data_IF_720003796110
#
_entry.id   IF_720003796110
#
_cell.length_a   1.000
_cell.length_b   1.000
_cell.length_c   1.000
_cell.angle_alpha   90.00
_cell.angle_beta   90.00
_cell.angle_gamma   90.00
#
_symmetry.space_group_name_H-M   'P 1'
#
loop_
_entity.id
_entity.type
_entity.pdbx_description
1 polymer ?
#
# COMPACT_ATOMS: atom_id res chain seq x y z
N UNK A 1 -19.40 20.54 20.93
CA UNK A 1 -18.89 21.62 20.73
C UNK A 1 -17.58 22.30 21.18
N UNK A 2 -16.48 22.67 20.19
CA UNK A 2 -15.14 22.47 20.12
C UNK A 2 -14.26 22.08 20.91
N UNK A 3 -13.07 21.33 19.81
CA UNK A 3 -12.00 20.81 19.87
C UNK A 3 -11.03 21.06 20.71
N UNK A 4 -9.59 20.43 20.41
CA UNK A 4 -8.43 20.49 21.13
C UNK A 4 -7.68 21.64 21.26
N UNK A 5 -6.55 22.08 22.21
CA UNK A 5 -5.57 22.74 22.26
C UNK A 5 -4.40 21.96 22.29
N UNK A 6 -3.75 21.71 21.00
CA UNK A 6 -1.96 22.19 21.33
C UNK A 6 -1.43 22.72 20.16
N UNK A 7 -0.62 23.56 20.66
CA UNK A 7 0.22 23.88 19.64
C UNK A 7 1.53 23.69 19.05
N UNK A 8 1.36 23.79 17.44
CA UNK A 8 2.51 22.95 17.08
C UNK A 8 3.63 24.06 16.82
N UNK A 9 4.76 23.74 17.22
CA UNK A 9 6.21 25.05 16.36
C UNK A 9 7.20 23.05 15.92
N UNK A 10 7.16 23.85 14.52
CA UNK A 10 8.27 23.68 13.65
C UNK A 10 8.10 23.49 12.60
N UNK A 11 8.58 24.09 11.48
CA UNK A 11 9.78 23.93 10.19
C UNK A 11 8.77 24.07 8.93
N UNK A 12 9.21 25.12 8.03
CA UNK A 12 9.10 25.26 6.86
C UNK A 12 7.45 25.34 6.18
N UNK A 13 6.56 24.94 6.76
CA UNK A 13 5.22 25.30 5.99
C UNK A 13 4.49 26.85 6.90
N UNK A 14 5.44 27.02 7.49
CA UNK A 14 4.49 27.82 8.98
C UNK A 14 3.65 29.12 8.32
N UNK A 15 4.14 30.21 7.42
CA UNK A 15 3.60 31.25 6.74
C UNK A 15 2.29 31.90 6.29
N UNK A 16 2.30 30.35 5.27
CA UNK A 16 0.40 30.27 5.46
C UNK A 16 -0.53 29.76 6.24
N UNK A 17 0.27 29.18 7.08
CA UNK A 17 -0.44 28.09 8.56
C UNK A 17 -0.57 29.55 9.83
N UNK A 18 0.05 30.05 9.92
CA UNK A 18 0.16 31.41 10.64
C UNK A 18 -0.57 32.44 10.65
N UNK A 19 -1.22 32.79 9.99
CA UNK A 19 -1.86 33.95 8.73
C UNK A 19 -3.57 33.12 9.31
N UNK A 20 -3.41 32.12 9.20
CA UNK A 20 -4.89 31.21 9.64
C UNK A 20 -5.40 31.03 10.76
N UNK A 21 -3.89 30.43 11.75
CA UNK A 21 -4.11 30.35 13.06
C UNK A 21 -4.82 31.52 14.07
N UNK A 22 -4.16 32.51 13.53
CA UNK A 22 -3.84 33.97 14.02
C UNK A 22 -5.36 34.26 14.45
N UNK A 23 -6.05 33.99 13.86
CA UNK A 23 -7.69 34.32 13.43
C UNK A 23 -8.59 33.13 14.29
N UNK A 24 -8.20 32.10 14.87
CA UNK A 24 -8.77 31.07 15.05
C UNK A 24 -8.51 29.78 16.69
N UNK A 25 -7.04 30.24 16.49
CA UNK A 25 -6.56 29.01 17.88
C UNK A 25 -6.59 28.01 17.76
N UNK A 26 -7.49 27.03 17.13
CA UNK A 26 -7.81 25.89 16.80
C UNK A 26 -7.59 25.51 15.47
N UNK A 27 -7.19 24.59 15.36
CA UNK A 27 -6.91 24.00 14.11
C UNK A 27 -8.68 23.94 13.39
N UNK A 28 -8.78 24.10 12.43
CA UNK A 28 -10.32 24.55 11.68
C UNK A 28 -10.91 23.75 11.21
N UNK A 29 -12.15 22.78 11.30
CA UNK A 29 -12.66 21.88 10.86
C UNK A 29 -13.38 21.98 9.20
N UNK A 30 -12.94 21.25 8.78
CA UNK A 30 -13.14 21.48 7.25
C UNK A 30 -12.25 21.95 6.08
N UNK A 31 -10.83 22.25 6.80
CA UNK A 31 -9.62 22.41 6.07
C UNK A 31 -8.87 21.13 5.45
N UNK A 32 -8.46 21.01 4.50
CA UNK A 32 -8.46 19.53 3.98
C UNK A 32 -7.16 19.01 4.60
N UNK A 33 -6.31 19.83 4.85
CA UNK A 33 -5.10 19.21 6.03
C UNK A 33 -5.50 18.74 7.17
N UNK A 34 -6.63 19.31 7.97
CA UNK A 34 -6.36 19.00 9.46
C UNK A 34 -6.68 17.70 9.59
N UNK A 35 -7.15 16.44 9.43
CA UNK A 35 -6.83 14.95 9.56
C UNK A 35 -5.48 14.73 9.84
N UNK A 36 -4.40 15.07 8.79
CA UNK A 36 -3.15 14.72 9.02
C UNK A 36 -2.36 15.34 9.62
N UNK A 37 -2.37 16.83 9.75
CA UNK A 37 -1.61 17.54 11.13
C UNK A 37 -2.33 16.92 12.23
N UNK A 38 -3.49 16.52 12.75
CA UNK A 38 -3.83 15.89 14.08
C UNK A 38 -3.37 14.78 14.01
N UNK A 39 -3.75 13.98 12.87
CA UNK A 39 -3.38 12.28 13.38
C UNK A 39 -1.70 12.43 13.40
N UNK A 40 -0.73 13.29 12.52
CA UNK A 40 1.07 12.76 12.56
C UNK A 40 1.19 13.94 13.98
N UNK A 41 0.75 14.94 14.24
CA UNK A 41 0.64 15.39 15.91
C UNK A 41 0.29 13.99 17.02
N UNK A 42 -0.89 13.60 16.91
CA UNK A 42 -0.96 12.56 18.06
C UNK A 42 -0.08 11.31 17.91
N UNK A 43 0.28 11.02 16.74
CA UNK A 43 1.11 9.81 16.34
C UNK A 43 2.63 10.14 17.09
N UNK A 44 2.86 11.49 17.17
CA UNK A 44 4.29 11.68 17.74
C UNK A 44 4.10 12.08 19.51
N UNK A 45 2.88 12.09 19.62
CA UNK A 45 2.73 12.40 21.13
C UNK A 45 2.62 10.77 21.72
N UNK A 46 2.17 10.33 21.16
CA UNK A 46 1.90 8.63 21.64
C UNK A 46 3.46 7.83 21.96
N UNK A 47 4.31 8.60 20.91
CA UNK A 47 5.71 7.82 20.87
C UNK A 47 6.09 8.24 22.24
N UNK A 48 5.76 9.08 23.20
CA UNK A 48 6.43 8.94 24.63
C UNK A 48 5.89 8.83 25.23
N UNK A 49 4.31 7.91 25.00
CA UNK A 49 3.56 6.77 26.08
C UNK A 49 3.92 5.18 25.98
N UNK A 50 4.55 5.35 27.49
CA UNK A 50 5.04 3.43 27.68
C UNK A 50 3.78 2.88 28.43
N UNK A 51 3.50 1.54 27.73
CA UNK A 51 2.40 1.04 27.88
C UNK A 51 2.75 0.32 29.30
N UNK A 52 2.06 -0.05 29.93
CA UNK A 52 1.90 -1.01 31.12
C UNK A 52 2.57 -2.42 30.87
N UNK A 53 2.85 -2.98 31.66
CA UNK A 53 3.45 -4.37 31.27
C UNK A 53 2.15 -5.37 30.70
N UNK A 54 2.64 -6.32 30.00
CA UNK A 54 1.61 -6.85 29.32
C UNK A 54 1.78 -6.95 27.69
N UNK A 55 1.44 -8.56 27.31
CA UNK A 55 1.22 -8.15 25.77
C UNK A 55 0.26 -7.35 25.50
N UNK A 56 0.26 -6.01 24.47
CA UNK A 56 -0.66 -5.74 23.79
C UNK A 56 0.15 -4.49 22.52
N UNK A 57 -0.69 -4.20 21.59
CA UNK A 57 -0.66 -3.38 20.69
C UNK A 57 -1.68 -1.80 20.61
N UNK A 58 -1.57 -0.63 20.74
CA UNK A 58 -1.97 0.18 20.35
C UNK A 58 -1.75 0.87 18.58
N UNK A 59 -3.40 1.01 17.82
CA UNK A 59 -3.01 1.25 16.26
C UNK A 59 -4.08 2.64 16.76
N UNK A 60 -3.82 3.24 15.73
CA UNK A 60 -3.88 4.77 15.59
C UNK A 60 -4.22 5.01 14.62
N UNK A 61 -5.49 5.79 13.95
CA UNK A 61 -6.08 6.05 12.54
C UNK A 61 -6.22 7.76 12.66
N UNK A 62 -5.85 8.28 12.94
CA UNK A 62 -6.33 9.92 12.63
C UNK A 62 -6.49 10.08 14.28
N UNK A 63 -7.79 10.15 14.75
CA UNK A 63 -8.29 10.40 15.91
C UNK A 63 -8.97 9.17 16.38
N UNK A 64 -9.28 8.18 15.71
CA UNK A 64 -9.75 7.02 16.56
C UNK A 64 -8.46 5.89 16.94
N UNK A 65 -8.52 5.48 17.94
CA UNK A 65 -7.78 4.70 18.47
C UNK A 65 -8.26 2.77 19.03
N UNK A 66 -7.71 2.04 18.64
CA UNK A 66 -7.81 1.18 19.21
C UNK A 66 -6.80 0.15 19.69
N UNK A 67 -6.81 -0.25 21.14
CA UNK A 67 -6.23 -1.23 21.79
C UNK A 67 -6.77 -2.56 21.86
N UNK A 68 -5.86 -3.49 21.98
CA UNK A 68 -5.73 -4.74 21.73
C UNK A 68 -4.65 -5.55 22.78
N UNK A 69 -5.58 -6.30 23.99
CA UNK A 69 -4.30 -6.88 25.12
C UNK A 69 -4.84 -8.36 25.22
N UNK A 70 -3.76 -8.73 25.62
CA UNK A 70 -3.93 -10.92 26.02
C UNK A 70 -5.33 -11.10 26.98
N UNK A 71 -5.48 -10.02 27.90
CA UNK A 71 -6.05 -10.33 29.06
C UNK A 71 -6.62 -9.32 29.21
N UNK A 72 -8.09 -9.36 30.12
CA UNK A 72 -9.01 -8.49 30.29
C UNK A 72 -8.32 -7.40 31.41
N UNK A 73 -7.64 -7.57 32.29
CA UNK A 73 -6.49 -7.15 33.46
C UNK A 73 -6.44 -6.45 32.91
N UNK A 74 -5.07 -6.69 31.85
CA UNK A 74 -4.16 -5.76 31.02
C UNK A 74 -4.73 -4.71 30.18
N UNK A 75 -5.79 -5.34 29.78
CA UNK A 75 -6.79 -4.46 28.95
C UNK A 75 -7.37 -3.09 29.88
N UNK A 76 -7.79 -3.32 31.36
CA UNK A 76 -7.90 -2.30 32.06
C UNK A 76 -6.55 -1.33 32.37
N UNK A 77 -5.40 -2.00 32.59
CA UNK A 77 -4.17 -0.99 33.27
C UNK A 77 -4.29 -0.25 31.97
N UNK A 78 -4.04 -0.71 30.64
CA UNK A 78 -3.61 0.04 29.31
C UNK A 78 -4.68 1.08 29.53
N UNK A 79 -6.17 0.47 29.41
CA UNK A 79 -6.99 1.76 29.40
C UNK A 79 -7.22 3.16 30.29
N UNK A 80 -6.47 2.78 31.60
CA UNK A 80 -6.36 3.83 32.86
C UNK A 80 -5.17 4.62 32.27
N UNK A 81 -4.16 3.88 31.88
CA UNK A 81 -2.38 4.58 31.61
C UNK A 81 -2.87 5.55 30.35
N UNK A 82 -3.17 4.73 29.42
CA UNK A 82 -3.85 5.83 27.89
C UNK A 82 -4.36 6.80 27.91
N UNK A 83 -5.52 6.80 29.25
CA UNK A 83 -6.45 7.47 29.28
C UNK A 83 -6.02 8.91 29.89
N UNK A 84 -5.01 8.46 30.55
CA UNK A 84 -4.78 9.47 31.91
C UNK A 84 -3.61 10.26 30.69
N UNK A 85 -2.70 9.31 29.95
CA UNK A 85 -1.71 9.94 28.86
C UNK A 85 -1.99 11.34 28.28
N UNK A 86 -3.44 10.84 27.53
CA UNK A 86 -4.08 11.78 26.88
C UNK A 86 -4.70 12.93 27.52
N UNK A 87 -5.16 12.39 28.74
CA UNK A 87 -5.87 13.94 29.20
C UNK A 87 -4.44 14.98 30.07
N UNK A 88 -3.75 14.26 29.99
CA UNK A 88 -2.12 15.26 30.53
C UNK A 88 -1.97 15.97 29.31
N UNK A 89 -1.70 15.52 27.91
CA UNK A 89 -1.35 15.64 26.88
C UNK A 89 -2.39 17.04 26.60
N UNK A 90 -3.62 17.07 26.81
CA UNK A 90 -4.45 17.84 26.51
C UNK A 90 -5.86 17.21 25.53
N UNK A 91 -5.69 15.70 25.10
CA UNK A 91 -6.48 15.43 24.51
C UNK A 91 -8.00 15.14 25.00
N UNK A 92 -8.95 15.16 24.52
CA UNK A 92 -10.54 14.31 24.80
C UNK A 92 -10.73 13.50 23.98
N UNK A 93 -11.43 12.64 24.87
CA UNK A 93 -12.16 11.15 24.35
C UNK A 93 -13.43 11.53 25.06
N UNK A 94 -14.44 10.67 23.55
CA UNK A 94 -15.78 10.89 23.46
C UNK A 94 -16.48 9.46 24.34
N UNK A 95 -17.02 9.83 26.20
CA UNK A 95 -17.24 8.67 26.68
C UNK A 95 -18.78 8.40 26.10
N UNK A 96 -19.72 8.60 25.12
CA UNK A 96 -20.69 8.44 24.64
C UNK A 96 -20.37 6.98 23.20
N UNK A 97 -18.99 6.84 22.82
CA UNK A 97 -18.20 6.63 21.66
C UNK A 97 -17.56 5.32 22.05
N UNK A 98 -17.30 5.74 23.29
CA UNK A 98 -15.94 4.87 24.08
C UNK A 98 -16.35 3.44 24.07
N UNK A 99 -15.59 2.71 23.90
CA UNK A 99 -15.96 0.93 23.72
C UNK A 99 -14.83 0.04 24.44
N UNK A 100 -15.23 0.50 25.85
CA UNK A 100 -14.09 0.04 26.99
C UNK A 100 -13.95 -1.10 27.62
N UNK A 101 -12.90 -1.80 27.33
CA UNK A 101 -12.62 -3.42 27.69
C UNK A 101 -13.98 -4.15 27.35
N UNK A 102 -14.26 -4.53 25.85
CA UNK A 102 -15.04 -5.43 25.44
C UNK A 102 -14.21 -6.01 23.90
N UNK A 103 -14.55 -7.53 24.58
CA UNK A 103 -14.32 -8.51 23.77
C UNK A 103 -14.43 -8.13 21.88
N UNK A 104 -16.02 -7.67 21.72
CA UNK A 104 -15.60 -6.98 20.42
C UNK A 104 -16.40 -5.60 20.27
N UNK A 105 -15.10 -5.16 19.34
CA UNK A 105 -15.52 -3.25 18.72
C UNK A 105 -15.46 -3.01 17.93
N UNK A 106 -16.19 -2.03 17.51
CA UNK A 106 -16.47 -1.34 15.98
C UNK A 106 -15.19 -0.54 16.39
N UNK A 107 -14.27 -0.64 14.90
CA UNK A 107 -12.88 0.60 14.70
C UNK A 107 -12.92 0.43 13.26
N UNK A 108 -13.36 1.59 12.44
CA UNK A 108 -12.86 2.27 11.30
C UNK A 108 -13.73 1.48 10.73
N UNK A 109 -14.91 0.95 11.03
CA UNK A 109 -16.33 0.95 10.18
C UNK A 109 -16.11 -0.66 10.06
N UNK A 110 -15.06 -1.49 10.58
CA UNK A 110 -15.16 -2.98 10.88
C UNK A 110 -15.56 -3.56 12.48
N UNK A 111 -16.26 -4.55 12.53
CA UNK A 111 -16.22 -5.41 13.52
C UNK A 111 -15.49 -6.29 13.99
N UNK A 112 -14.74 -5.92 14.87
CA UNK A 112 -13.33 -6.53 15.12
C UNK A 112 -13.64 -7.72 16.60
N UNK A 113 -13.71 -9.23 16.47
CA UNK A 113 -13.57 -9.94 17.67
C UNK A 113 -12.80 -11.10 17.56
N UNK A 114 -11.97 -11.54 18.58
CA UNK A 114 -11.50 -12.94 18.51
C UNK A 114 -10.40 -13.25 17.60
N UNK A 115 -9.65 -12.17 16.93
CA UNK A 115 -8.69 -12.16 16.32
C UNK A 115 -9.44 -11.93 14.71
N UNK A 116 -10.62 -11.93 14.43
CA UNK A 116 -11.32 -11.53 13.34
C UNK A 116 -11.60 -10.05 12.73
N UNK A 117 -11.87 -9.67 11.73
CA UNK A 117 -12.55 -8.73 11.55
C UNK A 117 -13.43 -9.16 10.50
N UNK A 118 -14.63 -8.46 10.60
CA UNK A 118 -15.75 -8.19 9.80
C UNK A 118 -16.60 -6.88 8.99
N UNK A 119 -16.86 -6.78 8.15
CA UNK A 119 -17.46 -5.63 7.60
C UNK A 119 -18.71 -5.25 8.65
N UNK A 120 -18.84 -3.91 9.20
CA UNK A 120 -20.03 -3.20 9.57
C UNK A 120 -21.64 -3.84 8.55
N UNK A 121 -22.98 -4.50 9.56
CA UNK A 121 -23.56 -4.82 8.62
C UNK A 121 -24.47 -3.50 8.10
N UNK A 122 -24.42 -2.24 8.76
CA UNK A 122 -24.81 -1.17 8.38
C UNK A 122 -24.62 -0.61 6.66
N UNK A 123 -22.88 -1.47 6.48
CA UNK A 123 -22.36 -0.74 5.64
C UNK A 123 -22.77 -1.61 4.40
N UNK A 124 -22.52 -3.28 4.78
CA UNK A 124 -23.23 -4.07 3.80
C UNK A 124 -24.50 -3.57 3.23
N UNK A 125 -25.82 -3.30 4.06
CA UNK A 125 -26.66 -2.37 3.52
C UNK A 125 -26.95 -1.37 2.65
N UNK A 126 -25.84 -0.35 2.66
CA UNK A 126 -26.17 0.79 2.24
C UNK A 126 -25.75 0.28 0.69
N UNK A 127 -24.41 -0.55 0.54
CA UNK A 127 -23.79 -1.06 -0.60
C UNK A 127 -24.88 -1.77 -1.49
N UNK A 128 -25.44 -2.69 -0.42
CA UNK A 128 -26.74 -3.31 -1.64
C UNK A 128 -27.90 -2.47 -1.56
N UNK A 129 -28.53 -1.74 -0.38
CA UNK A 129 -29.72 -1.25 -1.31
C UNK A 129 -29.51 0.01 -2.40
N UNK A 130 -28.13 0.29 -2.83
CA UNK A 130 -27.58 1.37 -3.97
C UNK A 130 -28.67 0.84 -4.76
N UNK A 131 -29.17 2.10 -5.55
CA UNK A 131 -30.07 1.78 -6.27
C UNK A 131 -28.87 0.81 -7.72
N UNK A 132 -29.44 0.71 -8.89
CA UNK A 132 -28.59 0.79 -10.48
C UNK A 132 -27.95 1.94 -11.21
N UNK A 133 -26.84 2.10 -10.80
CA UNK A 133 -26.65 3.78 -11.26
C UNK A 133 -26.72 4.25 -12.75
N UNK A 134 -27.37 5.19 -12.92
CA UNK A 134 -27.55 5.69 -14.25
C UNK A 134 -26.34 6.62 -14.62
N UNK A 135 -25.99 6.99 -13.91
CA UNK A 135 -24.71 8.19 -14.73
C UNK A 135 -23.63 7.47 -14.33
N UNK A 136 -22.13 7.94 -15.00
CA UNK A 136 -21.14 7.18 -14.81
C UNK A 136 -20.53 8.13 -13.30
N UNK A 137 -20.94 9.19 -12.82
CA UNK A 137 -20.52 9.76 -11.61
C UNK A 137 -21.28 8.65 -10.42
N UNK A 138 -22.36 8.25 -10.57
CA UNK A 138 -23.07 7.56 -9.35
C UNK A 138 -22.06 5.64 -9.69
N UNK A 139 -21.78 5.81 -11.17
CA UNK A 139 -21.26 4.14 -10.75
C UNK A 139 -19.78 4.03 -10.29
N UNK A 140 -19.02 5.51 -10.47
CA UNK A 140 -17.95 6.00 -9.89
C UNK A 140 -17.88 5.80 -8.04
N UNK A 141 -18.91 6.33 -7.63
CA UNK A 141 -19.14 6.42 -6.35
C UNK A 141 -19.57 5.30 -5.72
N UNK A 142 -20.55 4.19 -6.63
CA UNK A 142 -20.57 2.92 -6.38
C UNK A 142 -19.24 1.97 -6.61
N UNK A 143 -18.48 1.86 -7.40
CA UNK A 143 -17.03 1.28 -7.44
C UNK A 143 -16.02 2.15 -6.35
N UNK A 144 -15.91 3.06 -5.68
CA UNK A 144 -15.45 3.73 -4.85
C UNK A 144 -15.52 3.05 -3.22
N UNK A 145 -17.08 3.10 -3.60
CA UNK A 145 -17.82 2.48 -2.08
C UNK A 145 -17.91 0.58 -2.07
N UNK A 146 -17.32 0.13 -3.16
CA UNK A 146 -17.15 -1.70 -3.49
C UNK A 146 -15.79 -1.45 -3.00
N UNK A 147 -15.01 -0.60 -3.33
CA UNK A 147 -13.50 -1.18 -3.38
C UNK A 147 -12.79 -0.81 -2.11
N UNK A 148 -13.93 -0.44 -1.26
CA UNK A 148 -12.97 -0.38 0.39
C UNK A 148 -13.40 -1.66 0.99
N UNK A 149 -14.23 -2.39 -0.12
CA UNK A 149 -14.63 -3.78 1.04
C UNK A 149 -13.96 -4.97 -0.19
N UNK A 150 -12.75 -4.77 -1.24
CA UNK A 150 -12.50 -5.65 -1.40
C UNK A 150 -12.04 -6.54 -1.35
N UNK A 151 -10.99 -6.90 0.38
CA UNK A 151 -10.52 -7.72 0.01
C UNK A 151 -11.23 -8.72 0.99
N UNK A 152 -12.82 -8.55 0.96
CA UNK A 152 -14.12 -9.15 1.11
C UNK A 152 -14.39 -9.99 0.17
N UNK A 153 -13.91 -9.98 -1.09
CA UNK A 153 -14.66 -10.50 -2.27
C UNK A 153 -13.71 -10.90 -3.34
N UNK A 154 -13.90 -12.34 -2.86
CA UNK A 154 -13.04 -13.16 -4.47
C UNK A 154 -12.85 -12.24 -5.73
N UNK A 155 -11.84 -12.68 -5.82
CA UNK A 155 -11.37 -11.95 -6.97
C UNK A 155 -11.88 -10.64 -7.32
N UNK A 156 -12.50 -9.54 -6.59
CA UNK A 156 -13.18 -8.58 -7.11
C UNK A 156 -12.45 -7.35 -8.24
N UNK A 157 -11.18 -8.08 -8.60
CA UNK A 157 -10.95 -7.36 -9.49
C UNK A 157 -11.31 -7.67 -11.11
N UNK A 158 -11.45 -8.85 -11.37
CA UNK A 158 -12.10 -9.52 -12.24
C UNK A 158 -13.55 -9.18 -12.52
N UNK A 159 -14.60 -9.34 -11.37
CA UNK A 159 -15.72 -9.11 -11.01
C UNK A 159 -16.41 -7.92 -11.47
N UNK A 160 -15.80 -6.60 -11.19
CA UNK A 160 -15.49 -5.28 -11.79
C UNK A 160 -15.00 -4.94 -12.88
N UNK A 161 -14.63 -5.70 -13.41
CA UNK A 161 -13.88 -5.15 -15.01
C UNK A 161 -14.69 -5.09 -15.57
N UNK A 162 -16.12 -5.77 -16.18
CA UNK A 162 -17.24 -5.02 -16.89
C UNK A 162 -17.92 -3.90 -16.37
N UNK A 163 -18.00 -3.45 -15.34
CA UNK A 163 -18.34 -2.03 -14.08
C UNK A 163 -17.43 -0.60 -15.31
N UNK A 164 -15.80 -1.38 -14.76
CA UNK A 164 -15.09 -0.14 -15.66
C UNK A 164 -15.24 -0.28 -16.84
N UNK A 165 -15.46 -0.94 -17.69
CA UNK A 165 -15.42 -0.67 -18.97
C UNK A 165 -16.78 0.16 -19.30
N UNK A 166 -17.63 0.03 -18.93
CA UNK A 166 -18.87 1.15 -19.25
C UNK A 166 -18.23 2.55 -18.26
N UNK A 167 -17.35 2.88 -18.12
CA UNK A 167 -16.59 4.10 -17.52
C UNK A 167 -15.28 4.70 -18.37
N UNK A 168 -14.92 3.74 -19.32
CA UNK A 168 -14.15 4.09 -20.24
C UNK A 168 -14.37 4.52 -21.99
N UNK A 169 -15.67 4.14 -21.84
CA UNK A 169 -16.84 4.14 -23.11
C UNK A 169 -17.05 5.55 -23.33
N UNK A 170 -16.66 6.65 -22.50
CA UNK A 170 -17.07 7.93 -23.09
C UNK A 170 -18.06 8.57 -22.91
N UNK A 171 -18.95 7.60 -23.25
CA UNK A 171 -20.58 8.13 -23.24
C UNK A 171 -21.36 9.03 -21.70
N UNK A 172 -21.69 10.03 -21.65
CA UNK A 172 -22.40 10.37 -20.73
C UNK A 172 -23.39 9.47 -20.26
N UNK A 173 -24.76 8.30 -20.87
CA UNK A 173 -25.42 7.58 -20.55
C UNK A 173 -24.34 5.96 -20.42
N UNK A 174 -24.90 5.72 -19.23
CA UNK A 174 -24.37 4.47 -19.02
C UNK A 174 -25.04 3.56 -19.94
N UNK A 175 -24.24 2.71 -20.75
CA UNK A 175 -24.77 1.39 -21.67
C UNK A 175 -24.53 0.62 -21.11
N UNK A 176 -25.69 0.17 -20.28
CA UNK A 176 -25.56 -1.20 -19.19
C UNK A 176 -25.57 -2.72 -20.25
N UNK A 177 -24.81 -3.21 -20.55
CA UNK A 177 -24.55 -4.85 -20.95
C UNK A 177 -24.83 -5.78 -19.82
N UNK A 178 -25.09 -7.09 -20.35
CA UNK A 178 -25.41 -8.13 -19.90
C UNK A 178 -24.81 -8.34 -18.71
N UNK A 179 -23.23 -8.32 -19.52
CA UNK A 179 -21.83 -8.49 -18.23
C UNK A 179 -21.92 -7.66 -17.36
N UNK A 180 -21.86 -6.33 -17.59
CA UNK A 180 -21.74 -5.25 -16.64
C UNK A 180 -23.16 -5.70 -15.47
N UNK A 181 -24.55 -5.84 -16.08
CA UNK A 181 -25.06 -6.23 -14.94
C UNK A 181 -25.41 -7.52 -14.36
N UNK A 182 -24.99 -8.14 -14.75
CA UNK A 182 -24.74 -9.50 -14.28
C UNK A 182 -22.79 -9.34 -12.79
N UNK A 183 -22.28 -8.59 -13.31
CA UNK A 183 -21.17 -7.82 -12.23
C UNK A 183 -21.58 -7.75 -11.30
N UNK A 184 -22.46 -6.19 -11.56
CA UNK A 184 -23.12 -5.19 -10.54
C UNK A 184 -24.06 -6.51 -9.33
N UNK A 185 -24.75 -7.54 -9.65
CA UNK A 185 -25.76 -7.89 -9.01
C UNK A 185 -24.96 -9.09 -8.53
N UNK A 186 -23.92 -9.39 -9.28
CA UNK A 186 -22.51 -10.80 -7.88
C UNK A 186 -22.01 -9.95 -7.15
N UNK A 187 -21.68 -8.53 -7.34
CA UNK A 187 -20.78 -7.41 -6.28
C UNK A 187 -21.59 -7.15 -5.39
N UNK A 188 -22.57 -7.27 -5.22
CA UNK A 188 -23.96 -7.15 -4.42
C UNK A 188 -23.88 -8.12 -3.60
N UNK A 189 -24.07 -9.76 -3.91
CA UNK A 189 -24.42 -10.77 -3.66
C UNK A 189 -22.92 -10.57 -2.57
N UNK A 190 -21.96 -10.92 -3.30
CA UNK A 190 -20.64 -11.66 -2.37
C UNK A 190 -20.33 -10.13 -1.47
N UNK A 191 -20.42 -9.10 -1.22
CA UNK A 191 -20.65 -8.40 0.01
C UNK A 191 -21.52 -8.81 1.38
N UNK A 192 -22.81 -9.47 1.02
CA UNK A 192 -23.69 -10.01 1.48
C UNK A 192 -23.15 -11.43 2.37
N UNK A 193 -22.71 -12.21 1.70
CA UNK A 193 -21.66 -13.82 2.29
C UNK A 193 -20.58 -13.15 2.28
N UNK A 194 -20.27 -11.84 2.29
CA UNK A 194 -18.61 -11.44 2.60
C UNK A 194 -17.86 -12.14 4.26
N UNK A 195 -17.04 -13.23 4.35
CA UNK A 195 -16.68 -13.64 5.51
C UNK A 195 -16.06 -12.90 6.07
N UNK A 196 -15.90 -14.07 7.53
CA UNK A 196 -15.02 -12.46 8.51
C UNK A 196 -13.50 -13.12 8.20
N UNK A 197 -12.47 -11.86 7.73
CA UNK A 197 -10.92 -12.33 7.44
C UNK A 197 -10.53 -12.19 9.27
N UNK A 198 -9.47 -13.29 8.96
CA UNK A 198 -8.44 -13.36 10.18
C UNK A 198 -8.19 -12.22 10.14
N UNK A 199 -7.34 -11.65 11.03
CA UNK A 199 -6.26 -10.54 11.24
C UNK A 199 -4.83 -11.23 10.64
N UNK A 200 -4.15 -10.01 9.88
CA UNK A 200 -3.33 -11.03 9.32
C UNK A 200 -1.80 -11.38 10.21
N UNK A 201 -1.70 -13.06 10.17
CA UNK A 201 -0.70 -13.45 10.43
C UNK A 201 0.49 -13.38 9.93
N UNK A 202 1.28 -12.80 9.80
CA UNK A 202 2.48 -12.64 8.83
C UNK A 202 2.38 -13.37 7.59
N UNK A 203 2.60 -14.85 7.95
CA UNK A 203 2.41 -15.87 7.00
C UNK A 203 1.35 -16.07 6.21
N UNK A 204 0.16 -15.80 6.55
CA UNK A 204 -0.67 -16.10 6.00
C UNK A 204 -1.60 -14.95 5.04
N UNK A 205 -0.68 -13.60 5.53
CA UNK A 205 -0.75 -12.65 4.61
C UNK A 205 -0.17 -12.83 2.85
N UNK A 206 0.98 -13.37 2.83
CA UNK A 206 1.29 -13.44 1.35
C UNK A 206 0.42 -14.68 0.77
N UNK A 207 0.45 -15.86 1.27
CA UNK A 207 -0.34 -16.91 0.70
C UNK A 207 -1.96 -16.43 -0.21
N UNK A 208 -2.67 -15.52 0.58
CA UNK A 208 -3.42 -14.90 0.20
C UNK A 208 -3.91 -13.81 -1.03
N UNK A 209 -2.51 -13.19 -0.87
CA UNK A 209 -1.97 -12.11 -2.24
C UNK A 209 -1.33 -12.89 -3.38
N UNK A 210 -1.14 -14.15 -2.80
CA UNK A 210 -0.35 -15.32 -4.49
C UNK A 210 -1.57 -15.89 -4.83
N UNK A 211 -2.64 -15.96 -4.43
CA UNK A 211 -3.53 -16.68 -4.56
C UNK A 211 -4.61 -16.32 -5.97
N UNK A 212 -4.65 -15.05 -5.54
CA UNK A 212 -5.07 -13.91 -6.07
C UNK A 212 -5.17 -13.71 -7.62
N UNK A 213 -3.47 -14.32 -8.30
CA UNK A 213 -3.22 -14.60 -9.31
C UNK A 213 -4.17 -15.69 -9.88
N UNK A 214 -4.12 -15.78 -11.33
CA UNK A 214 -5.11 -17.06 -11.77
C UNK A 214 -3.55 -17.68 -12.44
N UNK A 215 -2.18 -17.38 -12.11
CA UNK A 215 -1.01 -18.01 -13.45
C UNK A 215 -0.30 -18.32 -11.83
N UNK A 216 -0.34 -18.60 -10.28
CA UNK A 216 -0.20 -19.25 -9.04
C UNK A 216 -0.40 -19.89 -8.48
N UNK A 217 -0.19 -21.74 -8.53
CA UNK A 217 -0.19 -22.70 -7.66
C UNK A 217 0.33 -22.79 -6.21
N UNK A 218 -0.09 -22.69 -5.18
CA UNK A 218 0.56 -23.14 -4.07
C UNK A 218 0.08 -24.30 -3.89
N UNK A 219 1.28 -25.14 -4.10
CA UNK A 219 1.51 -26.47 -3.76
C UNK A 219 2.38 -26.73 -2.12
N UNK A 220 2.00 -27.59 -1.43
CA UNK A 220 3.03 -27.86 -0.05
C UNK A 220 4.04 -28.96 -0.76
N UNK A 221 5.11 -28.36 -0.67
CA UNK A 221 5.94 -29.12 -0.69
C UNK A 221 6.69 -29.53 0.92
N UNK A 222 7.47 -30.91 1.17
CA UNK A 222 7.84 -31.79 1.62
C UNK A 222 9.68 -30.90 2.10
N UNK A 223 10.16 -30.15 1.26
CA UNK A 223 11.46 -29.41 0.89
C UNK A 223 10.96 -28.74 2.09
N UNK A 224 11.80 -28.87 3.31
CA UNK A 224 12.23 -27.85 4.65
C UNK A 224 12.89 -26.68 3.93
N UNK A 225 12.18 -25.26 4.13
CA UNK A 225 12.36 -24.16 3.59
C UNK A 225 14.06 -23.60 4.29
N UNK A 226 15.18 -23.92 3.32
CA UNK A 226 16.39 -23.13 3.96
C UNK A 226 16.69 -22.33 5.11
N UNK A 227 15.54 -21.28 5.28
CA UNK A 227 15.73 -19.98 5.77
C UNK A 227 15.20 -20.62 7.77
N UNK A 228 14.47 -21.90 7.58
CA UNK A 228 14.10 -22.38 9.25
C UNK A 228 15.75 -23.44 9.74
N UNK A 229 16.48 -22.80 8.96
CA UNK A 229 18.06 -23.37 9.54
C UNK A 229 18.94 -22.48 9.77
N UNK A 230 17.99 -20.87 9.99
CA UNK A 230 19.15 -19.85 10.46
C UNK A 230 18.56 -19.30 11.22
N UNK A 231 17.77 -19.98 11.43
CA UNK A 231 17.41 -19.74 13.64
C UNK A 231 17.82 -21.01 14.76
N UNK A 232 19.01 -20.90 14.81
CA UNK A 232 19.57 -21.29 15.99
C UNK A 232 20.70 -22.66 16.25
N UNK A 233 21.83 -23.34 15.91
CA UNK A 233 22.96 -23.70 16.15
C UNK A 233 23.77 -22.82 15.57
N UNK A 234 25.10 -22.87 16.54
CA UNK A 234 26.20 -22.51 16.36
C UNK A 234 27.03 -24.02 15.85
N UNK A 235 27.41 -23.80 14.41
CA UNK A 235 28.16 -25.42 13.56
C UNK A 235 29.38 -23.80 12.82
N UNK A 236 30.17 -24.57 12.12
CA UNK A 236 31.35 -23.75 12.13
C UNK A 236 30.77 -22.97 10.47
N UNK A 237 31.59 -22.41 10.05
CA UNK A 237 31.39 -20.90 9.50
C UNK A 237 31.25 -22.02 7.84
N UNK A 238 29.82 -21.68 7.21
CA UNK A 238 29.88 -22.55 6.24
C UNK A 238 30.46 -21.14 5.08
N UNK A 239 31.32 -21.14 4.42
CA UNK A 239 31.69 -20.54 3.44
C UNK A 239 30.44 -21.38 2.39
N UNK A 240 29.77 -19.61 1.99
CA UNK A 240 28.73 -20.04 0.45
C UNK A 240 28.98 -18.86 -0.38
N UNK A 241 29.37 -19.39 -1.46
CA UNK A 241 29.25 -18.31 -2.64
C UNK A 241 27.91 -17.96 -2.94
N UNK A 242 27.33 -17.16 -2.46
CA UNK A 242 25.63 -17.42 -2.88
C UNK A 242 25.65 -16.36 -4.05
N UNK A 243 26.14 -16.27 -5.04
CA UNK A 243 26.44 -15.47 -6.15
C UNK A 243 26.26 -16.42 -7.01
N UNK A 244 26.70 -17.46 -7.37
CA UNK A 244 26.83 -18.79 -8.79
C UNK A 244 25.19 -19.19 -8.54
N UNK A 245 24.23 -19.61 -7.04
CA UNK A 245 23.47 -19.91 -7.06
C UNK A 245 22.43 -18.99 -7.04
N UNK A 246 22.35 -17.25 -7.37
CA UNK A 246 20.92 -16.64 -7.70
C UNK A 246 21.75 -16.74 -9.37
N UNK A 247 22.64 -16.52 -9.83
CA UNK A 247 22.53 -16.41 -11.54
C UNK A 247 22.24 -17.91 -12.01
N UNK A 248 22.54 -18.99 -11.39
CA UNK A 248 22.18 -20.47 -11.98
C UNK A 248 20.20 -20.15 -11.96
N UNK A 249 19.61 -19.62 -10.83
CA UNK A 249 18.38 -19.79 -10.54
C UNK A 249 17.20 -18.82 -11.63
N UNK A 250 18.05 -17.40 -11.62
CA UNK A 250 17.43 -16.77 -12.34
C UNK A 250 18.05 -15.78 -13.53
N UNK A 251 18.78 -16.72 -14.34
CA UNK A 251 19.20 -16.10 -15.19
C UNK A 251 17.87 -16.53 -16.54
N UNK A 252 17.16 -15.09 -16.86
CA UNK A 252 16.20 -15.86 -17.76
C UNK A 252 16.85 -15.69 -19.20
N UNK A 253 17.62 -15.98 -19.62
CA UNK A 253 18.63 -16.32 -20.62
C UNK A 253 20.00 -17.12 -19.79
N UNK A 254 20.23 -18.21 -20.35
CA UNK A 254 21.11 -19.16 -19.85
C UNK A 254 22.65 -19.29 -20.79
N UNK A 255 22.60 -18.37 -21.95
CA UNK A 255 23.56 -18.25 -22.75
C UNK A 255 24.05 -16.67 -22.68
N UNK A 256 23.43 -16.14 -21.86
CA UNK A 256 24.41 -14.71 -21.51
C UNK A 256 25.30 -14.59 -20.30
N UNK A 257 26.28 -14.64 -20.25
CA UNK A 257 27.26 -14.84 -19.25
C UNK A 257 28.39 -13.33 -19.11
N UNK A 258 28.37 -12.87 -17.64
CA UNK A 258 29.37 -12.37 -17.63
C UNK A 258 30.74 -12.74 -18.29
N UNK A 259 31.41 -13.62 -18.38
CA UNK A 259 32.72 -14.62 -18.85
C UNK A 259 32.65 -13.99 -20.26
N UNK A 260 33.59 -13.51 -20.94
CA UNK A 260 33.94 -13.25 -22.36
C UNK A 260 33.67 -14.57 -22.92
N UNK A 261 33.40 -14.86 -24.16
CA UNK A 261 33.67 -15.85 -25.30
C UNK A 261 34.90 -16.12 -25.33
N UNK A 262 35.39 -17.23 -25.95
CA UNK A 262 36.62 -17.78 -26.27
C UNK A 262 36.36 -17.38 -27.55
N UNK A 263 37.66 -16.99 -28.45
CA UNK A 263 37.28 -16.92 -30.10
C UNK A 263 36.48 -15.96 -30.80
N UNK A 264 35.91 -14.59 -29.34
CA UNK A 264 35.10 -13.72 -30.29
C UNK A 264 35.37 -11.77 -30.15
N UNK A 265 35.44 -11.51 -31.00
CA UNK A 265 35.65 -10.05 -31.71
C UNK A 265 35.24 -9.30 -30.30
N UNK A 266 36.02 -8.20 -29.72
CA UNK A 266 35.70 -7.31 -28.86
C UNK A 266 35.36 -6.31 -29.65
N UNK A 267 33.71 -5.95 -29.37
CA UNK A 267 33.67 -4.39 -30.07
C UNK A 267 33.59 -3.81 -28.58
N UNK A 268 33.20 -2.29 -28.46
CA UNK A 268 32.93 -1.59 -27.60
C UNK A 268 32.23 -0.58 -27.92
N UNK A 269 30.90 -0.02 -27.27
CA UNK A 269 29.91 0.49 -27.13
C UNK A 269 29.58 1.88 -26.53
N UNK A 270 29.28 2.77 -26.69
CA UNK A 270 29.08 4.02 -26.24
C UNK A 270 28.61 5.43 -26.72
N UNK A 271 27.55 5.49 -26.08
CA UNK A 271 26.60 7.06 -26.29
C UNK A 271 26.76 8.23 -25.40
N UNK A 272 26.98 9.35 -26.04
CA UNK A 272 26.67 10.51 -25.71
C UNK A 272 25.94 11.34 -25.94
N UNK A 273 25.47 12.55 -25.14
CA UNK A 273 24.33 13.28 -24.81
C UNK A 273 25.34 15.07 -24.52
N UNK A 274 25.07 15.86 -25.34
CA UNK A 274 25.13 17.47 -24.51
C UNK A 274 23.95 18.34 -25.04
N UNK A 275 24.22 19.58 -24.54
CA UNK A 275 23.47 20.49 -25.03
C UNK A 275 23.85 21.32 -25.49
N UNK A 276 23.80 22.33 -26.72
CA UNK A 276 24.05 23.21 -27.47
C UNK A 276 22.41 24.20 -27.38
N UNK A 277 22.87 25.43 -27.29
CA UNK A 277 21.68 26.76 -27.50
C UNK A 277 20.16 26.06 -26.92
N UNK A 278 20.26 25.46 -26.23
CA UNK A 278 19.26 24.61 -25.40
C UNK A 278 18.39 23.27 -25.72
N UNK A 279 19.39 23.44 -27.07
CA UNK A 279 18.67 22.13 -27.45
C UNK A 279 19.93 20.65 -27.09
N UNK A 280 19.00 19.44 -27.41
CA UNK A 280 20.14 18.24 -26.44
C UNK A 280 20.51 17.88 -27.76
N UNK A 281 21.69 17.14 -28.23
CA UNK A 281 21.95 16.75 -29.48
C UNK A 281 22.87 14.89 -28.55
N UNK A 282 22.60 14.20 -29.84
CA UNK A 282 23.31 12.92 -28.81
C UNK A 282 23.86 12.06 -30.62
N UNK A 283 24.69 11.07 -29.55
CA UNK A 283 25.04 10.40 -30.95
C UNK A 283 25.56 8.98 -30.11
N UNK A 284 25.78 8.54 -31.27
CA UNK A 284 26.57 6.61 -30.82
C UNK A 284 27.88 6.35 -31.14
N UNK A 285 28.36 5.82 -30.52
CA UNK A 285 29.35 4.50 -31.54
C UNK A 285 29.50 3.32 -31.19
N UNK A 286 29.94 2.58 -32.22
CA UNK A 286 30.77 0.89 -31.77
C UNK A 286 31.86 1.10 -32.46
N UNK A 287 32.83 0.77 -31.28
CA UNK A 287 34.36 0.53 -32.58
C UNK A 287 35.12 -0.66 -31.95
N UNK A 288 35.96 -1.36 -32.83
CA UNK A 288 36.92 -2.31 -31.78
C UNK A 288 38.17 -1.13 -31.28
N UNK A 289 39.14 -1.84 -30.64
CA UNK A 289 40.31 -1.62 -30.52
C UNK A 289 41.13 -0.84 -31.54
N UNK A 290 40.73 -0.70 -33.04
CA UNK A 290 41.49 -0.68 -33.84
C UNK A 290 40.93 0.33 -35.10
N UNK A 291 39.38 -0.32 -35.09
CA UNK A 291 38.63 1.15 -35.94
C UNK A 291 36.92 1.51 -35.28
N UNK A 292 36.74 2.19 -36.19
CA UNK A 292 35.06 2.48 -35.72
C UNK A 292 34.07 1.43 -37.04
N UNK A 293 33.10 0.98 -35.94
CA UNK A 293 32.44 -0.26 -36.68
C UNK A 293 31.27 0.62 -37.43
N UNK A 294 30.32 1.14 -36.48
CA UNK A 294 29.97 2.27 -36.66
C UNK A 294 29.73 3.89 -35.93
N UNK A 295 29.00 4.71 -36.62
CA UNK A 295 28.55 5.58 -35.33
C UNK A 295 27.88 6.65 -36.10
N UNK A 296 26.88 7.17 -35.78
CA UNK A 296 25.62 8.50 -35.84
C UNK A 296 25.40 8.90 -34.91
N UNK A 297 24.83 10.27 -35.81
CA UNK A 297 24.13 11.23 -34.92
C UNK A 297 22.49 10.42 -34.48
N UNK A 298 22.14 11.00 -33.51
CA UNK A 298 20.78 10.39 -32.71
C UNK A 298 19.70 11.60 -32.98
N UNK A 299 18.51 11.08 -32.80
CA UNK A 299 17.40 12.27 -32.34
C UNK A 299 17.63 13.26 -31.82
N UNK A 300 16.65 14.69 -31.97
CA UNK A 300 17.44 15.82 -30.73
C UNK A 300 16.51 14.97 -29.91
N UNK A 301 16.88 15.67 -28.18
CA UNK A 301 16.37 15.14 -27.02
C UNK A 301 16.77 13.78 -26.76
N UNK A 302 17.21 13.12 -27.60
CA UNK A 302 17.71 11.53 -26.96
C UNK A 302 18.66 11.29 -25.61
N UNK A 303 18.68 11.12 -24.81
CA UNK A 303 19.28 10.59 -23.44
C UNK A 303 20.19 9.94 -23.64
N UNK A 304 21.42 10.55 -22.72
CA UNK A 304 23.11 9.51 -22.75
C UNK A 304 22.89 8.09 -22.48
N UNK A 305 21.67 8.25 -21.56
CA UNK A 305 21.37 6.32 -21.18
C UNK A 305 20.73 5.90 -22.72
N UNK A 306 20.13 6.67 -23.04
CA UNK A 306 19.12 6.36 -24.52
C UNK A 306 20.13 5.43 -25.85
N UNK A 307 21.12 6.65 -25.82
CA UNK A 307 22.00 6.37 -26.62
C UNK A 307 22.80 5.25 -26.47
N UNK A 308 23.37 5.58 -25.15
CA UNK A 308 24.03 3.71 -25.25
C UNK A 308 23.54 2.49 -25.15
N UNK A 309 21.86 2.91 -25.10
CA UNK A 309 21.31 1.54 -25.38
C UNK A 309 20.75 1.16 -26.92
N UNK A 310 20.85 2.01 -27.75
CA UNK A 310 20.80 2.16 -28.90
C UNK A 310 22.21 1.67 -30.13
N UNK A 311 23.33 2.42 -29.08
CA UNK A 311 24.63 1.40 -29.86
C UNK A 311 24.48 0.24 -29.50
N UNK A 312 24.44 -0.47 -28.24
CA UNK A 312 23.88 -1.89 -28.54
C UNK A 312 23.27 -2.84 -28.70
N UNK A 313 22.19 -2.18 -29.26
CA UNK A 313 21.00 -2.83 -29.98
C UNK A 313 21.53 -3.17 -31.82
#
# INVERSE_FOLDING_TARGET
MKSARKFLHSSGKALKLEEKLSSHGVLPQGYKNSPSIFGEQLAKDLESWEPPPGEGQLLQYVDDLLRATRTQETCVDWTVSLLNFLGLQGYRVSQKKAQIVRQTVIYLGYKVSAGQRTLGQDRKEAICQTPKPQTVKELRTFLGMTGWCRLWIYNYGLLVKPLYALITEGSRDLQWTKDATRAFNQLKKALMSAPALGLPNRFLKYQAILVEQDDVEIVVTNIVNPASFLSGSTGEPVIHECLETIEATYSSRPDLKDTPLEDADTWFTDGSSYVVSGRRHAGYAVTTSREIIESGPLPTNTSAQKAEIIALI
#
